data_IF_092705709900
#
_entry.id   IF_092705709900
#
_cell.length_a   1.000
_cell.length_b   1.000
_cell.length_c   1.000
_cell.angle_alpha   90.00
_cell.angle_beta   90.00
_cell.angle_gamma   90.00
#
_symmetry.space_group_name_H-M   'P 1'
#
loop_
_entity.id
_entity.type
_entity.pdbx_description
1 polymer ?
#
# COMPACT_ATOMS: atom_id res chain seq x y z
N UNK A 1 -2.37 7.39 -10.40
CA UNK A 1 -3.42 5.88 -9.74
C UNK A 1 -4.93 6.35 -10.60
N UNK A 2 -5.30 4.87 -10.74
CA UNK A 2 -6.82 5.16 -11.57
C UNK A 2 -7.80 4.26 -10.93
N UNK A 3 -8.54 5.32 -10.16
CA UNK A 3 -9.84 5.03 -9.47
C UNK A 3 -10.79 4.71 -10.51
N UNK A 4 -11.94 3.95 -9.99
CA UNK A 4 -13.27 3.75 -10.85
C UNK A 4 -14.30 4.40 -9.65
N UNK A 5 -14.95 4.80 -10.10
CA UNK A 5 -15.60 5.55 -9.45
C UNK A 5 -16.84 5.50 -9.90
N UNK A 6 -17.90 5.87 -8.52
CA UNK A 6 -19.60 5.86 -9.00
C UNK A 6 -19.64 6.65 -8.07
N UNK A 7 -20.46 8.46 -8.66
CA UNK A 7 -21.14 8.97 -7.67
C UNK A 7 -22.66 9.14 -7.65
N UNK A 8 -23.13 9.39 -6.95
CA UNK A 8 -24.45 9.42 -6.71
C UNK A 8 -25.11 10.82 -5.65
N UNK A 9 -25.67 11.52 -5.91
CA UNK A 9 -25.92 13.05 -5.90
C UNK A 9 -24.79 13.48 -5.08
N UNK A 10 -23.41 12.90 -5.73
CA UNK A 10 -22.49 13.83 -5.33
C UNK A 10 -21.99 15.59 -6.46
N UNK A 11 -22.88 15.71 -6.73
CA UNK A 11 -22.70 17.34 -7.48
C UNK A 11 -22.36 18.21 -6.91
N UNK A 12 -21.42 19.09 -7.47
CA UNK A 12 -21.27 20.68 -7.19
C UNK A 12 -20.79 20.50 -6.08
N UNK A 13 -20.98 21.27 -4.55
CA UNK A 13 -20.10 21.64 -3.62
C UNK A 13 -21.31 21.08 -1.90
N UNK A 14 -21.73 19.91 -2.73
CA UNK A 14 -22.52 18.71 -2.06
C UNK A 14 -21.45 18.20 -0.92
N UNK A 15 -21.54 18.22 0.24
CA UNK A 15 -20.48 17.16 1.51
C UNK A 15 -21.15 14.97 1.18
N UNK A 16 -19.79 14.76 0.61
CA UNK A 16 -19.56 13.82 0.25
C UNK A 16 -19.25 12.59 1.36
N UNK A 17 -19.88 11.67 1.56
CA UNK A 17 -19.47 10.50 2.46
C UNK A 17 -18.57 9.12 1.11
N UNK A 18 -17.34 9.39 1.37
CA UNK A 18 -16.91 8.18 0.16
C UNK A 18 -16.29 6.52 1.29
N UNK A 19 -17.18 5.83 0.12
CA UNK A 19 -17.13 4.17 0.72
C UNK A 19 -16.09 4.02 -0.45
N UNK A 20 -14.93 3.48 0.08
CA UNK A 20 -14.16 2.77 -0.90
C UNK A 20 -13.46 1.37 -0.78
N UNK A 21 -12.82 0.85 -1.40
CA UNK A 21 -11.86 -0.87 -1.45
C UNK A 21 -11.18 -0.62 -2.70
N UNK A 22 -9.84 -1.21 -2.21
CA UNK A 22 -8.84 -1.11 -3.14
C UNK A 22 -8.72 -2.40 -3.94
N UNK A 23 -8.04 -2.22 -5.55
CA UNK A 23 -8.12 -3.09 -6.72
C UNK A 23 -6.84 -3.65 -6.97
N UNK A 24 -5.73 -3.57 -6.17
CA UNK A 24 -4.73 -3.76 -6.24
C UNK A 24 -4.21 -4.55 -4.95
N UNK A 25 -3.23 -5.61 -5.58
CA UNK A 25 -2.50 -6.62 -4.60
C UNK A 25 -1.20 -6.71 -4.47
N UNK A 26 -0.24 -7.14 -3.28
CA UNK A 26 1.15 -7.19 -3.67
C UNK A 26 0.95 -8.95 -4.63
N UNK A 27 0.45 -9.38 -4.79
CA UNK A 27 1.32 -10.27 -6.00
C UNK A 27 1.21 -10.27 -7.09
N UNK A 28 2.55 -10.44 -7.94
CA UNK A 28 2.03 -9.89 -9.14
C UNK A 28 1.88 -10.84 -10.14
N UNK A 29 1.96 -10.31 -11.33
CA UNK A 29 1.17 -10.84 -12.29
C UNK A 29 1.58 -12.12 -12.84
N UNK A 30 2.32 -12.89 -12.67
CA UNK A 30 3.28 -14.36 -12.66
C UNK A 30 2.12 -15.54 -11.88
N UNK A 31 1.68 -14.79 -10.84
CA UNK A 31 1.16 -15.41 -9.69
C UNK A 31 -0.53 -16.02 -10.37
N UNK A 32 -1.07 -17.04 -10.90
CA UNK A 32 -2.29 -17.35 -11.49
C UNK A 32 -3.25 -17.06 -10.58
N UNK A 33 -4.85 -16.41 -10.48
CA UNK A 33 -5.86 -15.81 -10.13
C UNK A 33 -6.97 -16.73 -9.91
N UNK A 34 -6.47 -18.50 -9.99
CA UNK A 34 -7.32 -19.56 -9.72
C UNK A 34 -8.34 -19.35 -8.49
N UNK A 35 -9.55 -19.29 -8.44
CA UNK A 35 -10.56 -18.90 -7.54
C UNK A 35 -11.05 -20.50 -7.66
N UNK A 36 -11.40 -21.21 -6.26
CA UNK A 36 -11.49 -22.48 -5.80
C UNK A 36 -12.43 -22.21 -4.23
N UNK A 37 -13.44 -23.37 -4.52
CA UNK A 37 -14.12 -23.31 -2.93
C UNK A 37 -13.40 -24.51 -2.62
N UNK A 38 -13.60 -24.89 -1.72
CA UNK A 38 -12.91 -26.20 -0.17
C UNK A 38 -14.26 -25.45 1.20
N UNK A 39 -14.67 -26.46 1.65
CA UNK A 39 -15.37 -26.10 3.12
C UNK A 39 -15.93 -25.03 3.15
N UNK A 40 -16.42 -24.38 2.17
CA UNK A 40 -17.75 -23.40 2.09
C UNK A 40 -16.18 -21.84 1.53
N UNK A 41 -15.37 -22.16 1.81
CA UNK A 41 -14.56 -21.08 1.62
C UNK A 41 -13.90 -20.95 0.16
N UNK A 42 -13.68 -19.72 -0.04
CA UNK A 42 -13.04 -19.29 -1.22
C UNK A 42 -11.79 -18.75 -1.09
N UNK A 43 -11.17 -19.31 -2.03
CA UNK A 43 -9.24 -19.40 -1.97
C UNK A 43 -8.90 -18.66 -3.54
N UNK A 44 -8.04 -17.88 -3.36
CA UNK A 44 -7.61 -17.06 -4.30
C UNK A 44 -6.69 -15.97 -3.85
N UNK A 45 -5.45 -15.72 -4.60
CA UNK A 45 -4.50 -14.32 -4.27
C UNK A 45 -5.40 -13.38 -4.01
N UNK A 46 -5.57 -12.60 -3.19
CA UNK A 46 -6.03 -11.18 -3.16
C UNK A 46 -8.00 -11.53 -2.83
N UNK A 47 -8.02 -12.57 -2.98
CA UNK A 47 -9.61 -12.69 -2.58
C UNK A 47 -10.32 -11.91 -1.14
N UNK A 48 -9.17 -12.14 -0.30
CA UNK A 48 -9.73 -11.21 0.94
C UNK A 48 -9.06 -9.92 1.09
N UNK A 49 -7.83 -9.68 0.43
CA UNK A 49 -7.44 -8.57 0.51
C UNK A 49 -7.25 -8.16 -0.71
N UNK A 50 -7.86 -7.15 -1.53
CA UNK A 50 -9.04 -6.72 -1.08
C UNK A 50 -10.80 -6.90 -1.99
N UNK A 51 -10.13 -8.00 -2.85
CA UNK A 51 -11.55 -7.85 -3.70
C UNK A 51 -13.05 -8.60 -3.07
N UNK A 52 -12.87 -9.24 -1.94
CA UNK A 52 -14.27 -10.13 -1.14
C UNK A 52 -14.98 -8.38 -1.22
N UNK A 53 -14.10 -7.30 -1.05
CA UNK A 53 -14.79 -6.06 -0.10
C UNK A 53 -15.36 -4.98 -1.18
N UNK A 54 -14.40 -5.11 -2.47
CA UNK A 54 -14.53 -4.53 -3.45
C UNK A 54 -16.00 -5.34 -4.35
N UNK A 55 -16.24 -6.64 -4.19
CA UNK A 55 -17.29 -7.37 -4.75
C UNK A 55 -18.54 -6.54 -3.65
N UNK A 56 -18.67 -6.36 -2.32
CA UNK A 56 -19.41 -6.00 -1.54
C UNK A 56 -19.72 -4.76 -1.93
N UNK A 57 -19.15 -3.76 -2.11
CA UNK A 57 -19.17 -1.93 -2.70
C UNK A 57 -19.47 -2.11 -3.82
N UNK A 58 -19.42 -2.92 -5.15
CA UNK A 58 -20.30 -3.35 -5.78
C UNK A 58 -21.61 -3.08 -5.96
N UNK A 59 -21.78 -4.53 -4.43
CA UNK A 59 -23.25 -4.60 -4.45
C UNK A 59 -24.34 -2.92 -3.66
N UNK A 60 -23.25 -2.64 -3.11
CA UNK A 60 -23.55 -1.35 -2.32
C UNK A 60 -24.38 -0.42 -3.75
N UNK A 61 -22.97 -0.37 -4.22
CA UNK A 61 -22.75 0.90 -5.71
C UNK A 61 -24.46 0.16 -6.49
N UNK A 62 -25.00 -0.59 -6.76
CA UNK A 62 -25.87 -1.29 -7.42
C UNK A 62 -27.16 -1.17 -6.75
N UNK A 63 -27.11 -1.25 -5.70
CA UNK A 63 -28.20 -0.78 -5.12
C UNK A 63 -28.84 0.58 -4.87
N UNK A 64 -27.75 1.47 -4.61
CA UNK A 64 -28.40 2.71 -4.55
C UNK A 64 -28.43 3.12 -5.90
N UNK A 65 -27.86 2.64 -6.75
CA UNK A 65 -28.35 2.71 -8.30
C UNK A 65 -29.52 2.49 -8.70
N UNK A 66 -30.15 1.36 -7.82
CA UNK A 66 -31.71 1.29 -8.21
C UNK A 66 -32.61 1.60 -6.91
N UNK A 67 -32.12 1.57 -6.36
CA UNK A 67 -33.27 2.21 -4.96
C UNK A 67 -33.34 3.64 -5.38
N UNK A 68 -32.48 4.04 -5.58
CA UNK A 68 -32.22 6.12 -5.56
C UNK A 68 -32.45 6.35 -4.23
N UNK A 69 -31.97 6.19 -2.77
CA UNK A 69 -32.41 6.69 -1.99
C UNK A 69 -32.48 7.88 -1.70
N UNK A 70 -33.01 8.74 -0.74
CA UNK A 70 -33.12 10.36 -0.29
C UNK A 70 -31.86 10.24 0.70
N UNK A 71 -30.76 10.99 -0.01
CA UNK A 71 -29.58 11.53 1.03
C UNK A 71 -29.62 12.47 1.02
N UNK A 72 -29.33 13.66 2.22
CA UNK A 72 -29.03 14.72 2.33
C UNK A 72 -27.73 15.17 1.70
N UNK A 73 -26.47 14.16 1.55
CA UNK A 73 -25.05 14.53 1.21
C UNK A 73 -25.12 13.35 -0.46
N UNK A 74 -24.03 14.07 -0.74
CA UNK A 74 -23.07 12.97 -2.10
C UNK A 74 -23.01 11.86 -1.24
N UNK A 75 -22.64 10.35 -2.19
CA UNK A 75 -22.54 9.18 -1.83
C UNK A 75 -21.12 8.80 -3.50
N UNK A 76 -20.04 8.83 -2.47
CA UNK A 76 -19.20 8.09 -3.83
C UNK A 76 -18.54 6.91 -3.60
N UNK A 77 -18.61 5.94 -4.57
CA UNK A 77 -18.06 4.70 -4.18
C UNK A 77 -16.95 4.41 -5.32
N UNK A 78 -15.80 4.04 -4.55
CA UNK A 78 -14.43 4.09 -5.45
C UNK A 78 -14.09 2.80 -4.97
N UNK A 79 -13.45 1.89 -6.11
CA UNK A 79 -12.53 1.42 -6.44
C UNK A 79 -11.16 1.43 -6.65
N UNK A 80 -10.15 2.10 -5.35
CA UNK A 80 -8.58 2.80 -5.33
C UNK A 80 -7.72 1.69 -5.91
N UNK A 81 -6.64 2.39 -6.53
CA UNK A 81 -5.70 1.69 -7.45
C UNK A 81 -4.45 2.18 -6.18
N UNK A 82 -3.37 1.89 -6.21
CA UNK A 82 -1.76 1.88 -5.07
C UNK A 82 -2.25 2.06 -4.17
N UNK A 83 -3.05 1.44 -3.22
CA UNK A 83 -3.26 0.70 -1.69
C UNK A 83 -1.54 0.01 -1.33
N UNK A 84 -1.34 -1.10 -1.99
CA UNK A 84 -0.68 -1.81 -1.54
C UNK A 84 0.96 -1.53 -1.98
N UNK A 85 1.87 -2.05 -1.25
CA UNK A 85 3.30 -1.59 -1.18
C UNK A 85 3.81 -0.42 -1.40
N UNK A 86 4.39 0.08 -2.74
CA UNK A 86 5.08 1.22 -2.97
C UNK A 86 3.99 1.74 -3.67
N UNK A 87 2.58 1.69 -4.05
CA UNK A 87 1.27 2.37 -4.52
C UNK A 87 1.89 3.86 -3.39
N UNK A 88 1.71 3.64 -2.28
CA UNK A 88 1.67 5.08 -2.02
C UNK A 88 0.31 5.72 -1.24
N UNK A 89 -0.49 5.07 -1.19
CA UNK A 89 -1.85 5.58 -1.20
C UNK A 89 -2.43 6.85 -2.28
N UNK A 90 -1.37 6.56 -3.91
CA UNK A 90 -1.69 7.62 -4.65
C UNK A 90 -3.50 7.45 -5.17
N UNK A 91 -4.29 6.34 -5.02
CA UNK A 91 -5.41 6.16 -5.62
C UNK A 91 -6.52 7.15 -4.11
N UNK A 92 -6.04 6.95 -2.98
CA UNK A 92 -6.76 8.05 -2.24
C UNK A 92 -5.84 9.55 -2.07
N UNK A 93 -4.92 9.79 -2.30
CA UNK A 93 -4.50 11.31 -2.53
C UNK A 93 -5.38 11.73 -3.64
N UNK A 94 -5.41 11.17 -5.13
CA UNK A 94 -6.57 11.50 -6.07
C UNK A 94 -7.47 11.87 -5.48
N UNK A 95 -8.67 11.27 -4.61
CA UNK A 95 -9.28 11.41 -4.05
C UNK A 95 -9.67 13.10 -3.18
N UNK A 96 -8.47 13.09 -2.54
CA UNK A 96 -8.26 14.00 -1.49
C UNK A 96 -8.02 15.24 -2.51
N UNK A 97 -7.52 15.26 -3.35
CA UNK A 97 -7.16 16.15 -4.54
C UNK A 97 -8.66 16.84 -5.30
N UNK A 98 -9.27 15.68 -5.42
CA UNK A 98 -10.45 15.70 -6.39
C UNK A 98 -11.76 15.97 -5.12
N UNK A 99 -12.23 15.63 -4.37
CA UNK A 99 -13.17 15.80 -3.45
C UNK A 99 -12.61 17.32 -2.03
N UNK A 100 -11.89 17.42 -2.09
CA UNK A 100 -11.04 17.86 -1.01
C UNK A 100 -11.88 18.51 0.51
N UNK A 101 -12.23 18.93 0.50
CA UNK A 101 -13.12 19.96 1.95
C UNK A 101 -14.60 19.52 1.84
N UNK A 102 -15.21 18.65 0.87
CA UNK A 102 -16.29 18.53 0.62
C UNK A 102 -16.32 16.97 1.21
N UNK A 103 -15.23 16.37 1.53
CA UNK A 103 -14.56 15.03 2.25
C UNK A 103 -15.83 15.22 3.57
N UNK A 104 -16.59 14.69 3.63
CA UNK A 104 -17.45 14.65 5.17
C UNK A 104 -16.74 13.11 6.17
N UNK A 105 -16.95 12.13 5.52
CA UNK A 105 -16.83 10.65 5.73
C UNK A 105 -15.69 9.94 4.88
N UNK A 106 -14.77 9.18 4.92
CA UNK A 106 -14.48 8.06 4.63
C UNK A 106 -14.54 6.89 5.34
N UNK A 107 -15.04 5.52 4.51
CA UNK A 107 -14.68 4.44 4.88
C UNK A 107 -14.73 3.62 4.03
N UNK A 108 -13.18 2.84 4.63
CA UNK A 108 -12.28 1.94 3.71
C UNK A 108 -12.66 0.46 4.48
N UNK A 109 -12.87 0.19 3.11
CA UNK A 109 -13.34 -1.32 3.28
C UNK A 109 -12.09 -2.36 3.22
N UNK A 110 -11.24 -3.02 4.24
CA UNK A 110 -9.95 -3.76 4.07
C UNK A 110 -9.98 -4.96 5.11
N UNK A 111 -9.40 -5.97 4.03
CA UNK A 111 -9.21 -7.50 4.85
C UNK A 111 -10.62 -7.66 5.49
N UNK A 112 -11.04 -8.08 7.02
CA UNK A 112 -12.05 -8.55 7.58
C UNK A 112 -12.75 -7.70 8.22
N UNK A 113 -14.34 -7.73 8.02
CA UNK A 113 -15.52 -7.16 8.93
C UNK A 113 -16.13 -7.17 10.26
N UNK A 114 -14.41 -7.30 10.53
CA UNK A 114 -15.22 -8.00 12.06
C UNK A 114 -14.95 -6.73 13.78
N UNK A 115 -15.15 -5.77 12.83
CA UNK A 115 -14.46 -4.47 13.14
C UNK A 115 -13.82 -3.07 12.78
N UNK A 116 -13.83 -1.84 13.62
CA UNK A 116 -13.86 -0.71 12.65
C UNK A 116 -12.27 0.25 13.56
N UNK A 117 -11.83 0.02 12.28
CA UNK A 117 -10.49 0.45 12.91
C UNK A 117 -10.61 2.59 12.93
N UNK A 118 -10.60 3.21 14.11
CA UNK A 118 -10.84 5.08 13.63
C UNK A 118 -9.92 5.45 13.64
N UNK A 119 -8.56 4.89 14.16
CA UNK A 119 -7.48 5.51 14.48
C UNK A 119 -6.22 4.33 13.61
N UNK A 120 -5.47 5.50 12.35
CA UNK A 120 -4.61 5.06 11.31
C UNK A 120 -2.99 5.61 12.10
N UNK A 121 -1.94 5.29 11.76
CA UNK A 121 -0.47 5.39 12.15
C UNK A 121 -0.08 5.81 10.16
N UNK A 122 0.57 7.11 10.42
CA UNK A 122 1.29 7.64 9.01
C UNK A 122 2.56 6.74 8.64
N UNK A 123 2.62 6.31 7.06
CA UNK A 123 4.12 5.42 6.86
C UNK A 123 4.94 6.40 6.35
N UNK A 124 6.31 6.22 6.75
CA UNK A 124 7.22 7.47 5.75
C UNK A 124 8.13 5.97 4.82
N UNK A 125 8.49 5.64 3.88
CA UNK A 125 9.08 4.90 3.10
C UNK A 125 10.83 5.83 2.89
N UNK A 126 11.76 5.03 2.68
CA UNK A 126 12.78 5.70 2.40
C UNK A 126 14.00 5.07 1.60
N UNK A 127 14.34 5.38 0.42
CA UNK A 127 15.18 4.43 -0.41
C UNK A 127 16.76 4.94 0.20
N UNK A 128 17.51 3.68 0.56
CA UNK A 128 18.72 4.03 1.46
C UNK A 128 20.01 3.56 0.16
N UNK A 129 20.65 4.43 -0.46
CA UNK A 129 21.54 3.77 -1.37
C UNK A 129 23.20 3.95 -1.14
N UNK A 130 23.56 3.06 -0.79
CA UNK A 130 25.47 3.55 -0.72
C UNK A 130 26.07 2.99 -1.98
N UNK A 131 26.55 4.36 -2.17
CA UNK A 131 27.89 4.15 -3.78
C UNK A 131 29.25 4.11 -3.43
N UNK A 132 30.38 3.10 -3.83
CA UNK A 132 31.38 3.10 -3.33
C UNK A 132 32.25 2.71 -4.60
N UNK A 133 33.60 3.04 -4.69
CA UNK A 133 34.35 2.58 -6.45
C UNK A 133 33.86 1.23 -6.56
N UNK A 134 33.68 0.24 -5.79
CA UNK A 134 33.89 -1.19 -6.22
C UNK A 134 34.95 -1.50 -6.61
N UNK A 135 35.07 -2.83 -7.53
CA UNK A 135 36.65 -3.05 -8.08
C UNK A 135 36.74 -4.58 -8.25
N UNK A 136 37.77 -4.98 -8.45
CA UNK A 136 37.85 -6.69 -8.68
C UNK A 136 37.98 -7.34 -7.31
N UNK A 137 37.82 -8.55 -6.38
CA UNK A 137 37.46 -8.61 -5.40
C UNK A 137 39.27 -8.89 -4.46
N UNK A 138 39.57 -9.59 -5.96
CA UNK A 138 41.28 -9.77 -5.13
C UNK A 138 42.55 -8.55 -5.53
N UNK A 139 42.21 -7.82 -6.72
CA UNK A 139 42.80 -7.06 -7.64
C UNK A 139 43.15 -5.69 -6.59
N UNK A 140 41.66 -5.25 -6.34
CA UNK A 140 41.10 -4.20 -5.69
C UNK A 140 41.12 -4.18 -4.50
N UNK A 141 41.47 -5.43 -3.60
CA UNK A 141 41.34 -5.98 -2.49
C UNK A 141 41.55 -4.68 -0.87
N UNK A 142 40.40 -4.56 -0.34
CA UNK A 142 41.24 -2.95 0.23
C UNK A 142 40.08 -2.05 -0.28
N UNK A 143 39.53 -2.18 -1.24
CA UNK A 143 38.62 -0.84 -1.52
C UNK A 143 37.39 -1.05 -0.65
N UNK A 144 35.99 0.11 -0.89
CA UNK A 144 35.52 -0.18 0.42
C UNK A 144 34.20 -1.06 -0.23
N UNK A 145 33.25 -2.03 0.21
CA UNK A 145 31.90 -2.78 -0.49
C UNK A 145 31.06 -2.01 -0.37
N UNK A 146 30.06 -1.93 -0.89
CA UNK A 146 28.92 -1.37 -0.47
C UNK A 146 28.00 -1.93 0.24
N UNK A 147 27.88 -3.32 0.21
CA UNK A 147 27.71 -4.20 0.71
C UNK A 147 27.84 -4.21 2.25
N UNK A 148 29.01 -3.87 2.60
CA UNK A 148 29.42 -4.15 3.84
C UNK A 148 28.88 -3.00 4.74
N UNK A 149 29.31 -1.90 3.88
CA UNK A 149 28.54 -0.49 4.38
C UNK A 149 27.48 0.01 4.48
N UNK A 150 26.28 -1.02 4.07
CA UNK A 150 25.05 -1.13 4.17
C UNK A 150 24.43 -1.95 5.18
N UNK A 151 25.22 -2.90 5.46
CA UNK A 151 24.47 -4.13 6.56
C UNK A 151 25.34 -3.04 7.80
N UNK A 152 26.33 -2.59 7.79
CA UNK A 152 26.40 -1.61 8.91
C UNK A 152 25.70 -0.80 9.65
N UNK A 153 25.18 -0.09 8.15
CA UNK A 153 23.67 0.55 8.48
C UNK A 153 22.97 0.40 8.95
N UNK A 154 22.52 -1.27 8.32
CA UNK A 154 20.99 -2.19 9.00
C UNK A 154 21.18 -2.58 10.06
N UNK A 155 22.39 -2.83 10.56
CA UNK A 155 22.59 -3.15 11.98
C UNK A 155 22.55 -2.36 12.88
N UNK A 156 23.06 -0.81 12.81
CA UNK A 156 23.23 -0.05 13.97
C UNK A 156 21.18 0.31 13.59
N UNK A 157 20.54 0.74 12.65
CA UNK A 157 19.45 1.23 12.75
C UNK A 157 18.77 0.13 13.80
N UNK A 158 18.88 -1.26 13.61
CA UNK A 158 18.15 -2.13 14.30
C UNK A 158 18.64 -2.45 15.82
N UNK A 159 19.43 -1.68 16.29
CA UNK A 159 20.08 -1.42 17.41
C UNK A 159 19.40 0.03 18.10
N UNK A 160 18.67 0.30 17.47
CA UNK A 160 17.66 2.01 17.95
C UNK A 160 16.75 1.70 18.32
N UNK A 161 16.60 2.09 19.32
CA UNK A 161 15.04 1.85 20.69
C UNK A 161 14.42 2.87 20.70
N UNK A 162 13.30 2.33 19.89
CA UNK A 162 12.10 3.18 19.69
C UNK A 162 12.10 4.21 20.58
N UNK A 163 11.45 5.28 20.80
CA UNK A 163 11.17 5.63 22.83
C UNK A 163 9.47 5.23 22.90
N UNK A 164 9.10 5.52 23.65
CA UNK A 164 7.77 4.81 24.30
C UNK A 164 6.75 6.26 24.17
N UNK A 165 6.09 5.95 23.50
CA UNK A 165 4.89 7.01 22.89
C UNK A 165 3.37 6.56 22.92
N UNK A 166 2.03 6.83 22.72
CA UNK A 166 0.96 7.04 22.73
C UNK A 166 0.41 6.32 21.73
N UNK A 167 1.21 6.26 20.57
CA UNK A 167 1.34 5.55 19.69
C UNK A 167 1.99 4.55 18.96
N UNK A 168 1.85 3.31 18.50
CA UNK A 168 2.66 2.25 18.52
C UNK A 168 3.81 2.66 16.94
N UNK A 169 4.64 2.88 16.98
CA UNK A 169 6.00 3.19 16.09
C UNK A 169 6.36 1.95 15.84
N UNK A 170 6.96 1.73 14.20
CA UNK A 170 7.61 0.73 14.03
C UNK A 170 8.47 0.98 12.80
N UNK A 171 9.84 0.31 12.53
CA UNK A 171 10.71 0.44 11.05
C UNK A 171 10.87 -1.02 10.90
N UNK A 172 10.67 -1.13 9.27
CA UNK A 172 11.31 -2.23 9.03
C UNK A 172 12.41 -2.29 7.77
N UNK A 173 13.59 -2.86 7.34
CA UNK A 173 13.73 -2.63 6.27
C UNK A 173 13.27 -3.79 5.38
N UNK A 174 12.45 -3.81 4.37
CA UNK A 174 11.68 -4.89 4.03
C UNK A 174 12.39 -5.35 2.54
N UNK A 175 12.87 -4.70 1.93
CA UNK A 175 14.24 -4.91 0.86
C UNK A 175 15.44 -4.56 0.66
N UNK A 176 16.54 -5.60 -0.22
CA UNK A 176 17.54 -5.18 -0.01
C UNK A 176 18.27 -5.98 -1.72
N UNK A 177 18.73 -5.26 -2.37
CA UNK A 177 20.21 -5.55 -3.83
C UNK A 177 21.19 -5.02 -3.56
N UNK A 178 21.94 -5.67 -3.93
CA UNK A 178 23.10 -5.25 -3.93
C UNK A 178 23.87 -6.21 -4.62
N UNK A 179 25.42 -5.49 -5.54
CA UNK A 179 26.36 -6.38 -6.11
C UNK A 179 26.03 -6.57 -7.54
N UNK A 180 26.48 -7.47 -8.21
CA UNK A 180 26.55 -8.07 -9.50
C UNK A 180 27.54 -9.62 -10.00
N UNK A 181 28.56 -9.87 -9.27
CA UNK A 181 28.85 -10.90 -9.35
C UNK A 181 29.79 -11.30 -8.06
N UNK A 182 30.24 -12.53 -8.28
CA UNK A 182 30.59 -13.15 -6.41
C UNK A 182 32.26 -12.63 -6.69
N UNK A 183 32.97 -12.21 -7.68
CA UNK A 183 34.21 -11.72 -7.51
C UNK A 183 34.42 -10.46 -7.71
N UNK A 184 33.44 -9.09 -7.20
CA UNK A 184 33.65 -8.05 -7.53
C UNK A 184 33.22 -7.43 -6.26
N UNK A 185 33.81 -6.71 -5.61
CA UNK A 185 33.80 -5.37 -4.79
C UNK A 185 32.60 -4.40 -5.13
N UNK A 186 31.39 -4.75 -4.14
CA UNK A 186 30.13 -4.16 -4.71
C UNK A 186 30.04 -2.52 -4.69
N UNK A 187 29.67 -2.36 -5.74
CA UNK A 187 30.04 -0.56 -6.23
C UNK A 187 28.97 0.11 -5.26
N UNK A 188 27.53 -0.72 -5.51
CA UNK A 188 26.20 -0.34 -5.00
C UNK A 188 25.46 -1.06 -4.63
N UNK A 189 24.99 -0.83 -3.25
CA UNK A 189 23.72 -1.20 -2.32
C UNK A 189 22.84 -0.55 -1.92
N UNK A 190 21.53 -0.81 -2.40
CA UNK A 190 20.24 -0.69 -1.73
C UNK A 190 19.22 -1.37 -1.26
N UNK A 191 18.64 -0.15 -0.02
CA UNK A 191 17.65 -0.58 0.46
C UNK A 191 16.42 0.05 0.35
N UNK A 192 15.30 -0.16 0.84
CA UNK A 192 14.14 0.25 1.41
C UNK A 192 13.21 0.14 2.48
#
# INVERSE_FOLDING_TARGET
AKNVIYEYNAENDVPVAIFMAHIDTVFPESVPLELTEKDGKWFCPAVGDDTANVALLMLMAAYVANEKPKTNGGIVFVMNSCEEGLGNLKGSHALNARYGKRIEQVISFDGYLDGIVGMAVGSLRYKVTVKTAGGHSFVDFGNVNAIERLSAIITELYQYKIPAGSAKTTFNVGTISAGTTVNSIAAQAEML
#
